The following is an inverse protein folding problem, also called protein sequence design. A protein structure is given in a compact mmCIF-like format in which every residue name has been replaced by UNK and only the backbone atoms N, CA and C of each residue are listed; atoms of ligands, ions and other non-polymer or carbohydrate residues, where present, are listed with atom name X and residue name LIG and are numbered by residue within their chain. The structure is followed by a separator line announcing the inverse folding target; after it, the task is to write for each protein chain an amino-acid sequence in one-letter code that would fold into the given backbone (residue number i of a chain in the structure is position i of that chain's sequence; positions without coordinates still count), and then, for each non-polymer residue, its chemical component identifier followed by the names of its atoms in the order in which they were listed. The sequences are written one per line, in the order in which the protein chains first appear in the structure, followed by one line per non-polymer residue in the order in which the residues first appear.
data_IF_941330068724
#
_entry.id   IF_941330068724
#
_cell.length_a   1.000
_cell.length_b   1.000
_cell.length_c   1.000
_cell.angle_alpha   90.00
_cell.angle_beta   90.00
_cell.angle_gamma   90.00
#
_symmetry.space_group_name_H-M   'P 1'
#
loop_
_entity.id
_entity.type
_entity.pdbx_description
1 polymer ?
#
# COMPACT_ATOMS: atom_id res chain seq x y z
N UNK A 1 -28.41 -4.36 -28.86
CA UNK A 1 -27.33 -4.40 -27.86
C UNK A 1 -27.29 -5.44 -27.22
N UNK A 2 -26.62 -6.55 -26.55
CA UNK A 2 -26.13 -7.80 -25.62
C UNK A 2 -26.35 -7.09 -24.59
N UNK A 3 -26.91 -8.26 -23.87
CA UNK A 3 -27.53 -8.23 -22.50
C UNK A 3 -26.15 -7.59 -21.64
N UNK A 4 -25.89 -6.62 -20.67
CA UNK A 4 -24.63 -6.03 -19.99
C UNK A 4 -23.95 -7.42 -19.29
N UNK A 5 -22.93 -7.42 -18.82
CA UNK A 5 -22.18 -8.26 -17.89
C UNK A 5 -22.71 -7.70 -16.64
N UNK A 6 -23.21 -8.16 -15.33
CA UNK A 6 -23.68 -7.89 -14.14
C UNK A 6 -22.70 -8.10 -13.43
N UNK A 7 -21.62 -7.01 -12.72
CA UNK A 7 -21.02 -7.75 -11.92
C UNK A 7 -21.19 -6.94 -10.17
N UNK A 8 -21.48 -8.37 -9.02
CA UNK A 8 -20.90 -7.39 -8.11
C UNK A 8 -19.68 -7.31 -7.21
N UNK A 9 -19.64 -6.13 -6.71
CA UNK A 9 -18.53 -6.14 -6.40
C UNK A 9 -18.04 -5.56 -4.82
N UNK A 10 -17.51 -6.05 -3.99
CA UNK A 10 -17.24 -6.74 -2.43
C UNK A 10 -16.07 -6.11 -2.11
N UNK A 11 -15.86 -4.93 -1.57
CA UNK A 11 -14.75 -4.37 -1.09
C UNK A 11 -14.42 -4.78 0.39
N UNK A 12 -13.39 -5.16 0.33
CA UNK A 12 -12.70 -5.44 1.94
C UNK A 12 -13.18 -4.31 2.71
N UNK A 13 -13.24 -2.65 2.32
CA UNK A 13 -12.73 -1.50 3.11
C UNK A 13 -13.39 -0.54 2.20
N UNK A 14 -13.56 0.56 2.44
CA UNK A 14 -13.70 2.15 1.87
C UNK A 14 -12.27 3.29 1.54
N UNK A 15 -11.07 2.31 1.96
CA UNK A 15 -9.98 2.96 2.09
C UNK A 15 -8.82 2.09 1.88
N UNK A 16 -7.39 2.43 1.77
CA UNK A 16 -6.15 2.11 1.45
C UNK A 16 -6.25 1.13 0.09
N UNK A 17 -6.31 -0.65 0.10
CA UNK A 17 -6.56 -1.38 -0.32
C UNK A 17 -7.69 -1.88 -1.05
N UNK A 18 -8.75 -1.65 -0.53
CA UNK A 18 -9.88 -1.80 -0.69
C UNK A 18 -10.43 -0.81 -2.09
N UNK A 19 -9.70 0.48 -1.82
CA UNK A 19 -9.60 1.56 -2.88
C UNK A 19 -9.19 1.46 -4.20
N UNK A 20 -7.43 0.64 -4.06
CA UNK A 20 -6.85 0.28 -4.69
C UNK A 20 -7.32 -1.10 -5.74
N UNK A 21 -7.75 -1.98 -4.95
CA UNK A 21 -8.04 -3.21 -5.38
C UNK A 21 -9.43 -3.50 -6.13
N UNK A 22 -10.29 -3.11 -5.41
CA UNK A 22 -12.00 -3.16 -5.74
C UNK A 22 -12.66 -1.60 -6.04
N UNK A 23 -12.23 -0.90 -5.69
CA UNK A 23 -13.36 0.77 -5.66
C UNK A 23 -12.77 1.66 -6.90
N UNK A 24 -11.78 1.79 -7.46
CA UNK A 24 -11.37 2.48 -8.34
C UNK A 24 -11.24 1.83 -9.30
N UNK A 25 -10.63 0.45 -9.75
CA UNK A 25 -10.50 0.12 -10.94
C UNK A 25 -12.33 -0.30 -11.38
N UNK A 26 -13.50 -0.77 -10.86
CA UNK A 26 -14.74 -1.47 -10.88
C UNK A 26 -15.74 0.27 -11.12
N UNK A 27 -15.21 0.96 -10.39
CA UNK A 27 -15.77 2.78 -10.74
C UNK A 27 -15.16 2.97 -12.43
N UNK A 28 -13.58 3.21 -12.26
CA UNK A 28 -13.15 3.39 -13.65
C UNK A 28 -13.70 2.28 -15.02
N UNK A 29 -14.27 1.24 -14.34
CA UNK A 29 -14.42 0.31 -15.31
C UNK A 29 -16.55 0.36 -15.81
N UNK A 30 -17.10 0.64 -15.04
CA UNK A 30 -18.53 1.88 -15.49
C UNK A 30 -18.11 2.94 -15.90
N UNK A 31 -17.39 3.78 -15.85
CA UNK A 31 -17.27 5.10 -16.49
C UNK A 31 -16.36 4.42 -17.98
N UNK A 32 -15.30 3.48 -18.23
CA UNK A 32 -15.32 3.55 -19.86
C UNK A 32 -15.94 2.30 -20.24
N UNK A 33 -16.71 1.39 -20.03
CA UNK A 33 -17.38 0.60 -20.46
C UNK A 33 -18.64 0.57 -19.83
N UNK A 34 -19.67 1.52 -19.34
CA UNK A 34 -20.80 1.34 -18.85
C UNK A 34 -21.95 0.56 -19.80
N UNK A 35 -21.90 1.00 -20.88
CA UNK A 35 -22.16 0.20 -21.51
C UNK A 35 -22.60 -1.71 -22.48
N UNK A 36 -21.80 -2.28 -21.66
CA UNK A 36 -20.85 -3.34 -21.92
C UNK A 36 -21.40 -4.42 -19.92
N UNK A 37 -20.68 -3.42 -19.04
CA UNK A 37 -21.22 -3.91 -17.62
C UNK A 37 -22.37 -2.79 -17.22
N UNK A 38 -22.70 -3.76 -15.98
CA UNK A 38 -23.76 -3.20 -14.99
C UNK A 38 -22.67 -3.49 -13.85
N UNK A 39 -21.92 -2.40 -12.94
CA UNK A 39 -21.40 -2.67 -11.59
C UNK A 39 -21.92 -2.34 -10.70
N UNK A 40 -22.07 -3.50 -9.67
CA UNK A 40 -22.64 -2.81 -8.44
C UNK A 40 -22.09 -3.03 -6.87
N UNK A 41 -21.33 -2.30 -6.43
CA UNK A 41 -20.61 -1.97 -5.69
C UNK A 41 -21.26 -2.08 -4.05
N UNK A 42 -21.05 -2.82 -3.30
CA UNK A 42 -21.85 -2.86 -2.20
C UNK A 42 -20.73 -3.74 -0.92
N UNK A 43 -21.12 -3.19 0.36
CA UNK A 43 -20.14 -3.66 1.22
C UNK A 43 -20.73 -4.79 2.25
N UNK A 44 -20.04 -5.70 2.76
CA UNK A 44 -20.24 -6.83 3.50
C UNK A 44 -20.65 -6.16 5.24
N UNK A 45 -21.25 -5.03 4.62
CA UNK A 45 -21.95 -4.31 6.50
C UNK A 45 -23.28 -5.20 6.36
N UNK A 46 -24.09 -4.50 7.38
CA UNK A 46 -25.39 -4.81 7.97
C UNK A 46 -26.34 -3.72 6.93
N UNK A 47 -26.23 -3.22 6.01
CA UNK A 47 -27.01 -2.64 4.67
C UNK A 47 -26.26 -2.82 4.04
N UNK A 48 -25.86 -3.64 3.20
CA UNK A 48 -24.56 -4.13 2.20
C UNK A 48 -24.97 -5.93 1.63
N UNK A 49 -24.62 -6.79 1.53
CA UNK A 49 -25.08 -7.87 1.05
C UNK A 49 -25.84 -8.64 2.37
N UNK A 50 -26.61 -8.95 1.61
CA UNK A 50 -26.96 -10.59 2.48
C UNK A 50 -26.76 -12.30 1.52
N UNK A 51 -25.87 -12.39 2.51
CA UNK A 51 -25.39 -13.76 1.58
C UNK A 51 -26.59 -14.81 1.65
N UNK A 52 -27.50 -14.80 2.56
CA UNK A 52 -28.69 -16.07 3.20
C UNK A 52 -29.92 -15.38 1.25
N UNK A 53 -30.01 -14.78 1.11
CA UNK A 53 -30.46 -14.15 -0.27
C UNK A 53 -29.72 -14.91 -1.30
N UNK A 54 -29.62 -16.04 -1.65
CA UNK A 54 -29.08 -16.81 -3.01
C UNK A 54 -29.86 -16.26 -3.91
N UNK A 55 -30.92 -16.41 -4.09
CA UNK A 55 -31.69 -15.78 -5.77
C UNK A 55 -31.35 -14.22 -5.94
N UNK A 56 -31.04 -13.65 -5.23
CA UNK A 56 -30.52 -12.27 -5.14
C UNK A 56 -29.42 -12.54 -6.01
N UNK A 57 -28.27 -12.95 -5.57
CA UNK A 57 -26.91 -13.30 -5.88
C UNK A 57 -26.85 -14.17 -7.44
N UNK A 58 -27.38 -14.70 -7.65
CA UNK A 58 -27.73 -15.59 -8.78
C UNK A 58 -28.11 -15.08 -9.83
N UNK A 59 -28.39 -13.45 -9.88
CA UNK A 59 -28.53 -12.74 -10.97
C UNK A 59 -27.19 -11.70 -11.69
N UNK A 60 -26.34 -11.88 -11.11
CA UNK A 60 -24.96 -11.58 -11.33
C UNK A 60 -24.42 -12.95 -12.42
N UNK A 61 -22.99 -12.08 -12.99
CA UNK A 61 -22.55 -12.93 -14.17
C UNK A 61 -21.20 -13.01 -13.46
N UNK A 62 -21.02 -12.29 -12.72
CA UNK A 62 -19.68 -12.18 -11.58
C UNK A 62 -20.11 -11.58 -10.16
N UNK A 63 -19.20 -12.33 -9.41
CA UNK A 63 -19.05 -11.67 -7.50
C UNK A 63 -17.36 -11.53 -7.76
N UNK A 64 -17.06 -9.95 -7.49
CA UNK A 64 -15.57 -10.09 -7.22
C UNK A 64 -15.58 -9.60 -5.87
N UNK A 65 -14.78 -10.67 -4.90
CA UNK A 65 -14.80 -10.52 -4.02
C UNK A 65 -13.38 -10.18 -3.21
N UNK A 66 -13.15 -9.40 -2.37
CA UNK A 66 -11.57 -8.52 -2.25
C UNK A 66 -11.09 -8.66 -1.01
N UNK A 67 -10.12 -9.95 -0.50
CA UNK A 67 -10.00 -10.41 0.56
C UNK A 67 -10.16 -11.66 1.05
N UNK A 68 -11.74 -11.99 0.89
CA UNK A 68 -12.57 -12.83 1.30
C UNK A 68 -13.81 -12.71 2.45
N UNK A 69 -14.34 -12.54 3.06
CA UNK A 69 -15.62 -12.71 4.14
C UNK A 69 -15.25 -13.26 5.34
N UNK A 70 -15.44 -12.70 6.72
CA UNK A 70 -15.24 -13.57 7.50
C UNK A 70 -16.16 -13.61 8.43
N UNK A 71 -17.28 -13.31 7.93
CA UNK A 71 -18.84 -13.05 8.73
C UNK A 71 -19.28 -13.98 7.89
N UNK A 72 -19.92 -15.25 9.01
CA UNK A 72 -21.05 -16.63 8.86
C UNK A 72 -20.57 -17.04 7.37
N UNK A 73 -19.24 -18.04 7.73
CA UNK A 73 -18.19 -18.29 7.05
C UNK A 73 -18.87 -19.66 6.59
N UNK A 74 -20.32 -20.13 7.15
CA UNK A 74 -20.95 -21.70 6.44
C UNK A 74 -21.88 -21.07 5.76
N UNK A 75 -22.51 -19.97 5.88
CA UNK A 75 -23.75 -19.27 4.97
C UNK A 75 -22.97 -18.82 3.72
N UNK A 76 -21.98 -17.84 4.31
CA UNK A 76 -21.28 -17.37 2.95
C UNK A 76 -20.76 -18.65 1.53
N UNK A 77 -19.80 -19.80 2.25
CA UNK A 77 -19.63 -20.70 1.76
C UNK A 77 -20.76 -21.32 0.68
N UNK A 78 -21.60 -21.66 1.63
CA UNK A 78 -23.00 -22.40 0.85
C UNK A 78 -23.38 -21.45 -0.53
N UNK A 79 -23.64 -20.38 0.38
CA UNK A 79 -24.39 -19.13 -1.07
C UNK A 79 -23.10 -19.36 -2.60
N UNK A 80 -21.89 -18.93 -2.27
CA UNK A 80 -21.17 -19.14 -3.34
C UNK A 80 -20.80 -20.46 -3.87
N UNK A 81 -21.52 -21.37 -3.34
CA UNK A 81 -21.28 -22.94 -3.88
C UNK A 81 -22.58 -23.07 -4.77
N UNK A 82 -23.89 -22.75 -4.44
CA UNK A 82 -24.89 -22.95 -5.15
C UNK A 82 -24.95 -21.16 -6.32
N UNK A 83 -24.44 -20.23 -6.25
CA UNK A 83 -24.24 -19.41 -7.03
C UNK A 83 -22.89 -20.03 -8.39
N UNK A 84 -21.93 -20.84 -8.29
CA UNK A 84 -21.34 -21.58 -8.71
C UNK A 84 -21.76 -23.06 -9.55
N UNK A 85 -22.87 -23.18 -9.27
CA UNK A 85 -23.65 -23.99 -9.64
C UNK A 85 -24.69 -23.70 -10.59
N UNK A 86 -24.74 -22.28 -10.42
CA UNK A 86 -25.74 -21.75 -10.86
C UNK A 86 -24.87 -21.01 -12.24
N UNK A 87 -24.06 -20.78 -12.42
CA UNK A 87 -23.29 -20.56 -13.31
C UNK A 87 -22.43 -19.20 -12.97
N UNK A 88 -22.73 -18.40 -12.10
CA UNK A 88 -22.16 -17.11 -11.71
C UNK A 88 -20.55 -17.63 -11.01
N UNK A 89 -19.76 -16.65 -12.21
CA UNK A 89 -17.90 -16.51 -11.61
C UNK A 89 -17.72 -16.05 -10.05
N UNK A 90 -16.80 -16.85 -9.26
CA UNK A 90 -16.69 -15.94 -7.91
C UNK A 90 -15.15 -15.93 -8.38
N UNK A 91 -14.58 -14.58 -8.55
CA UNK A 91 -13.61 -13.88 -8.51
C UNK A 91 -13.02 -13.73 -7.07
N UNK A 92 -11.96 -13.63 -6.34
CA UNK A 92 -11.40 -13.90 -5.06
C UNK A 92 -10.11 -12.89 -5.70
N UNK A 93 -10.41 -11.55 -4.96
CA UNK A 93 -8.97 -10.77 -5.34
C UNK A 93 -7.93 -10.23 -4.12
N UNK A 94 -6.51 -10.98 -4.11
CA UNK A 94 -6.01 -11.06 -3.19
C UNK A 94 -4.51 -9.82 -3.01
N UNK A 95 -4.53 -8.71 -2.62
CA UNK A 95 -3.37 -7.71 -2.54
C UNK A 95 -2.21 -8.45 -1.73
N UNK A 96 -2.04 -8.64 -0.39
CA UNK A 96 -1.39 -9.33 0.66
C UNK A 96 -1.52 -11.18 0.99
N UNK A 97 -0.10 -11.57 1.55
CA UNK A 97 0.06 -13.04 1.69
C UNK A 97 -0.97 -12.88 3.08
N UNK A 98 -1.61 -14.23 3.00
CA UNK A 98 -2.65 -14.24 4.35
C UNK A 98 -1.85 -14.62 5.36
N UNK A 99 -0.42 -15.35 5.87
CA UNK A 99 -0.02 -15.36 6.79
C UNK A 99 0.83 -14.43 7.52
N UNK A 100 1.04 -13.56 8.07
CA UNK A 100 1.57 -12.48 9.03
C UNK A 100 2.46 -12.85 9.70
N UNK A 101 3.72 -12.58 10.02
CA UNK A 101 5.01 -12.82 10.93
C UNK A 101 4.56 -13.11 12.29
N UNK A 102 5.06 -13.33 13.28
CA UNK A 102 4.46 -13.36 14.92
C UNK A 102 5.15 -11.68 15.45
N UNK A 103 5.86 -10.96 14.45
CA UNK A 103 6.13 -9.67 15.09
C UNK A 103 4.86 -8.98 14.67
N UNK A 104 4.03 -9.30 13.99
CA UNK A 104 3.10 -8.10 13.05
C UNK A 104 1.97 -8.04 14.13
N UNK A 105 1.32 -6.59 14.21
CA UNK A 105 0.60 -6.24 14.64
C UNK A 105 -0.59 -6.92 14.72
N UNK A 106 -1.09 -7.68 13.32
CA UNK A 106 -2.56 -8.47 13.91
C UNK A 106 -1.95 -10.27 13.77
N UNK A 107 -0.92 -10.53 14.69
CA UNK A 107 -0.81 -11.82 14.06
C UNK A 107 -1.84 -12.66 15.34
N UNK A 108 -1.65 -11.98 16.41
CA UNK A 108 -2.52 -12.30 17.25
C UNK A 108 -4.17 -13.05 16.96
N UNK A 109 -4.60 -11.34 16.29
CA UNK A 109 -5.74 -11.25 16.11
C UNK A 109 -6.49 -12.64 14.92
N UNK A 110 -5.20 -11.94 13.94
CA UNK A 110 -5.52 -13.27 12.80
C UNK A 110 -5.55 -14.54 13.32
N UNK A 111 -4.80 -15.05 14.24
CA UNK A 111 -4.79 -16.66 14.45
C UNK A 111 -5.91 -16.60 15.62
N UNK A 112 -6.46 -16.11 16.51
CA UNK A 112 -7.81 -16.36 17.12
C UNK A 112 -8.79 -16.17 16.03
N UNK A 113 -8.90 -15.03 15.10
CA UNK A 113 -10.16 -15.41 14.03
C UNK A 113 -9.86 -16.05 12.93
N UNK A 114 -8.65 -17.26 13.24
CA UNK A 114 -8.94 -18.22 12.06
C UNK A 114 -8.61 -17.57 10.73
N UNK A 115 -7.85 -16.75 10.30
CA UNK A 115 -7.79 -15.95 9.02
C UNK A 115 -7.16 -16.70 7.74
N UNK A 116 -5.98 -16.90 8.14
CA UNK A 116 -5.38 -18.21 7.54
C UNK A 116 -6.47 -19.03 6.62
N UNK A 117 -6.64 -20.16 7.64
CA UNK A 117 -7.45 -21.19 7.11
C UNK A 117 -8.85 -20.65 6.30
N UNK A 118 -9.38 -19.09 6.76
CA UNK A 118 -10.83 -19.11 6.22
C UNK A 118 -10.38 -18.58 4.70
N UNK A 119 -9.27 -17.76 4.15
CA UNK A 119 -8.82 -17.26 3.15
C UNK A 119 -8.13 -18.08 2.36
N UNK A 120 -7.57 -19.40 2.57
CA UNK A 120 -7.33 -20.52 1.91
C UNK A 120 -8.33 -21.28 1.61
N UNK A 121 -9.62 -21.96 1.94
CA UNK A 121 -10.87 -21.99 2.32
C UNK A 121 -11.67 -21.13 0.52
N UNK A 122 -11.49 -19.87 0.82
CA UNK A 122 -12.10 -19.15 0.23
C UNK A 122 -11.26 -19.01 -1.80
N UNK A 123 -9.87 -19.20 -1.46
CA UNK A 123 -9.79 -19.41 -2.83
C UNK A 123 -9.60 -20.95 -3.34
N UNK A 124 -9.42 -21.43 -2.45
CA UNK A 124 -9.83 -22.86 -3.42
C UNK A 124 -11.43 -22.86 -3.88
N UNK A 125 -11.98 -21.99 -3.14
CA UNK A 125 -13.41 -22.31 -3.67
C UNK A 125 -14.07 -21.43 -5.13
N UNK A 126 -13.28 -20.07 -4.99
CA UNK A 126 -13.51 -19.00 -6.04
C UNK A 126 -12.81 -20.24 -7.24
N UNK A 127 -13.32 -19.27 -8.32
CA UNK A 127 -13.14 -19.74 -9.72
C UNK A 127 -12.10 -19.36 -10.32
N UNK A 128 -11.91 -18.43 -9.60
CA UNK A 128 -10.47 -17.64 -10.33
C UNK A 128 -10.37 -16.75 -9.09
N UNK A 129 -8.76 -16.46 -8.98
CA UNK A 129 -8.37 -15.43 -8.02
C UNK A 129 -7.35 -14.56 -8.77
N UNK A 130 -7.46 -13.20 -8.23
CA UNK A 130 -6.42 -12.06 -9.04
C UNK A 130 -5.67 -11.59 -7.59
N UNK A 131 -4.79 -10.93 -8.31
CA UNK A 131 -3.49 -10.73 -7.38
C UNK A 131 -2.70 -9.74 -8.02
N UNK A 132 -1.77 -8.81 -7.38
CA UNK A 132 -0.98 -7.92 -7.53
C UNK A 132 0.21 -8.20 -8.13
N UNK A 133 0.95 -9.03 -8.16
CA UNK A 133 2.29 -9.48 -8.56
C UNK A 133 2.41 -10.99 -8.94
N UNK A 134 3.13 -11.03 -10.02
CA UNK A 134 3.85 -12.92 -10.36
C UNK A 134 3.83 -13.04 -9.20
N UNK A 135 4.65 -12.80 -8.28
CA UNK A 135 5.70 -13.35 -7.22
C UNK A 135 4.25 -13.99 -6.66
N UNK A 136 3.02 -12.85 -6.14
CA UNK A 136 2.15 -13.85 -5.11
C UNK A 136 0.96 -14.72 -5.69
N UNK A 137 1.29 -14.64 -7.64
CA UNK A 137 0.60 -15.66 -7.98
C UNK A 137 1.02 -17.40 -7.90
N UNK A 138 2.44 -17.21 -7.93
CA UNK A 138 2.52 -18.07 -8.33
C UNK A 138 2.80 -19.20 -6.39
N UNK A 139 2.22 -18.23 -5.39
CA UNK A 139 2.44 -18.93 -4.41
C UNK A 139 0.93 -19.07 -4.43
N UNK A 140 -0.41 -18.41 -4.76
CA UNK A 140 -1.98 -18.77 -5.13
C UNK A 140 -1.90 -20.13 -5.49
N UNK A 141 -1.25 -19.91 -6.52
CA UNK A 141 -1.12 -21.24 -7.39
C UNK A 141 -1.28 -22.41 -6.87
N UNK A 142 -0.72 -23.00 -6.12
CA UNK A 142 -0.67 -23.94 -4.97
C UNK A 142 -1.91 -24.20 -4.20
N UNK A 143 -3.22 -23.37 -4.00
CA UNK A 143 -4.17 -23.59 -3.89
C UNK A 143 -5.60 -23.27 -4.51
N UNK A 144 -5.14 -22.74 -5.86
CA UNK A 144 -6.15 -22.71 -7.01
C UNK A 144 -5.23 -22.19 -8.14
N UNK A 145 -5.28 -22.88 -9.40
CA UNK A 145 -4.47 -22.50 -10.64
C UNK A 145 -5.12 -21.77 -11.41
N UNK A 146 -6.39 -21.23 -11.37
CA UNK A 146 -7.18 -19.86 -12.05
C UNK A 146 -6.43 -18.76 -11.75
N UNK A 147 -5.20 -18.61 -11.89
CA UNK A 147 -5.03 -16.77 -11.09
C UNK A 147 -4.11 -16.15 -12.50
N UNK A 148 -4.53 -14.77 -12.51
CA UNK A 148 -4.39 -13.60 -13.08
C UNK A 148 -4.10 -12.16 -12.38
N UNK A 149 -3.08 -11.89 -12.60
CA UNK A 149 -2.48 -10.94 -12.44
C UNK A 149 -2.64 -9.42 -12.73
N UNK A 150 -2.99 -8.95 -11.98
CA UNK A 150 -3.87 -7.34 -12.13
C UNK A 150 -2.96 -6.63 -11.17
N UNK A 151 -2.15 -5.73 -11.83
CA UNK A 151 -1.05 -4.71 -10.84
C UNK A 151 -2.11 -4.07 -10.22
N UNK A 152 -1.54 -2.99 -8.66
CA UNK A 152 -1.99 -1.72 -8.77
C UNK A 152 -1.43 -0.87 -9.77
N UNK A 153 -2.70 -0.11 -9.95
CA UNK A 153 -2.85 1.02 -10.68
C UNK A 153 -3.08 2.11 -9.93
N UNK A 154 -2.75 3.38 -10.64
CA UNK A 154 -3.07 5.19 -10.56
C UNK A 154 -3.98 5.35 -11.42
N UNK A 155 -4.91 6.30 -11.06
CA UNK A 155 -5.63 6.79 -11.94
C UNK A 155 -4.92 8.36 -12.34
N UNK A 156 -4.38 8.90 -13.50
CA UNK A 156 -3.34 9.87 -13.82
C UNK A 156 -4.40 10.76 -13.72
N UNK A 157 -6.03 10.76 -13.96
CA UNK A 157 -6.55 12.03 -13.90
C UNK A 157 -7.33 12.32 -12.63
N UNK A 158 -7.19 11.44 -11.20
CA UNK A 158 -6.92 12.00 -10.29
C UNK A 158 -6.55 12.86 -9.87
N UNK A 159 -6.79 13.99 -8.77
CA UNK A 159 -6.49 15.07 -8.76
C UNK A 159 -5.56 14.89 -7.68
N UNK A 160 -5.50 13.75 -7.06
CA UNK A 160 -4.09 13.67 -5.92
C UNK A 160 -3.22 13.01 -7.01
N UNK A 161 -2.82 12.82 -7.51
CA UNK A 161 -1.91 11.74 -8.73
C UNK A 161 -1.66 13.05 -9.83
N UNK A 162 -2.23 14.32 -9.61
CA UNK A 162 -1.61 15.36 -10.53
C UNK A 162 -0.43 15.63 -9.48
N UNK A 163 0.97 16.25 -10.19
CA UNK A 163 2.05 16.32 -9.33
C UNK A 163 1.83 18.05 -9.37
N UNK A 164 2.04 18.16 -8.25
CA UNK A 164 2.08 19.79 -7.45
C UNK A 164 3.12 19.91 -6.48
N UNK A 165 4.40 20.03 -7.11
CA UNK A 165 5.48 19.99 -5.64
C UNK A 165 5.85 21.18 -5.39
N UNK A 166 6.11 21.08 -4.04
CA UNK A 166 6.09 22.29 -2.92
C UNK A 166 7.82 22.75 -3.40
N UNK A 167 8.19 23.97 -3.61
CA UNK A 167 9.80 24.31 -3.65
C UNK A 167 10.49 24.40 -2.44
N UNK A 168 11.49 24.08 -2.74
CA UNK A 168 12.09 23.47 -1.02
C UNK A 168 13.53 23.55 -1.34
N UNK A 169 14.32 25.08 -0.36
CA UNK A 169 16.02 24.73 -0.63
C UNK A 169 16.62 23.63 -0.17
N UNK A 170 15.97 22.61 0.55
CA UNK A 170 16.71 21.41 0.81
C UNK A 170 16.40 20.03 0.17
N UNK A 171 16.75 19.17 0.02
CA UNK A 171 16.40 18.25 -0.81
C UNK A 171 15.59 16.91 0.35
N UNK A 172 15.02 16.69 0.21
CA UNK A 172 13.20 15.74 1.07
C UNK A 172 13.51 14.61 0.65
N UNK A 173 14.34 14.29 1.22
CA UNK A 173 13.53 12.62 1.66
C UNK A 173 12.56 12.08 2.52
N UNK A 174 11.34 11.38 1.80
CA UNK A 174 10.58 11.21 2.47
C UNK A 174 10.19 9.74 2.84
N UNK A 175 9.17 9.44 3.58
CA UNK A 175 8.38 8.20 3.89
C UNK A 175 7.15 8.47 4.13
N UNK A 176 6.28 7.75 3.41
CA UNK A 176 5.01 7.70 3.25
C UNK A 176 4.38 6.49 3.01
N UNK A 177 3.96 5.83 4.43
CA UNK A 177 4.16 4.39 4.64
C UNK A 177 2.73 4.19 6.21
N UNK A 178 1.82 3.18 5.88
CA UNK A 178 1.22 2.85 6.81
C UNK A 178 1.99 2.56 8.43
N UNK A 179 1.03 2.69 9.91
CA UNK A 179 1.99 2.29 11.28
C UNK A 179 2.03 0.76 11.11
N UNK A 180 1.59 -0.22 10.31
CA UNK A 180 2.41 -1.66 10.37
C UNK A 180 3.71 -2.09 9.85
N UNK A 181 4.71 -0.24 9.35
CA UNK A 181 6.20 -0.85 9.13
C UNK A 181 7.28 -0.67 10.06
N UNK A 182 6.97 -0.42 11.43
CA UNK A 182 7.51 -0.85 12.00
C UNK A 182 9.27 -1.04 12.22
N UNK A 183 9.04 -2.55 11.40
CA UNK A 183 10.20 -3.55 11.68
C UNK A 183 10.86 -2.94 10.49
N UNK A 184 10.18 -2.74 9.25
CA UNK A 184 10.55 -1.72 8.01
C UNK A 184 11.66 -0.95 8.43
N UNK A 185 10.93 -0.05 9.25
CA UNK A 185 11.59 1.42 9.36
C UNK A 185 12.27 0.79 10.44
N UNK A 186 12.75 0.28 11.35
CA UNK A 186 14.05 -0.79 12.20
C UNK A 186 15.21 -0.69 11.16
N UNK A 187 15.57 -1.23 10.29
CA UNK A 187 16.40 -1.19 9.24
C UNK A 187 17.33 0.27 8.85
N UNK A 188 16.66 1.05 9.67
CA UNK A 188 17.52 2.82 9.27
C UNK A 188 17.74 3.31 10.51
N UNK A 189 17.35 2.26 11.76
CA UNK A 189 18.21 2.90 12.92
C UNK A 189 19.66 3.24 13.05
N UNK A 190 19.96 4.41 13.12
CA UNK A 190 21.46 4.61 12.86
C UNK A 190 21.76 5.30 11.72
N UNK A 191 20.90 5.18 10.51
CA UNK A 191 21.28 5.82 9.44
C UNK A 191 21.55 7.23 9.45
N UNK A 192 20.55 8.30 10.62
CA UNK A 192 20.82 9.44 10.46
C UNK A 192 22.08 9.81 11.31
N UNK A 193 22.62 9.18 11.73
CA UNK A 193 23.83 9.08 12.90
C UNK A 193 25.04 9.29 11.85
N UNK A 194 24.92 8.76 10.50
CA UNK A 194 26.09 8.65 9.02
C UNK A 194 26.01 9.69 8.70
N UNK A 195 24.86 10.37 8.70
CA UNK A 195 24.95 11.54 7.85
C UNK A 195 25.78 13.11 8.45
N UNK A 196 27.05 13.14 7.51
CA UNK A 196 27.62 14.48 8.12
C UNK A 196 26.68 15.99 8.87
N UNK A 197 27.20 16.76 9.66
CA UNK A 197 26.48 18.36 9.57
C UNK A 197 26.22 18.72 8.40
N UNK A 198 26.97 19.19 7.71
CA UNK A 198 26.97 19.30 6.39
C UNK A 198 25.76 19.22 5.24
N UNK A 199 25.78 17.81 5.38
CA UNK A 199 24.82 16.63 4.99
C UNK A 199 23.21 17.14 5.38
N UNK A 200 23.34 16.91 6.52
CA UNK A 200 21.96 17.27 7.38
C UNK A 200 21.12 18.15 7.15
N UNK A 201 22.76 19.68 7.15
CA UNK A 201 21.80 21.05 6.33
C UNK A 201 21.33 21.30 5.02
N UNK A 202 21.58 20.49 4.66
CA UNK A 202 21.25 20.38 2.91
C UNK A 202 19.97 19.31 2.77
N UNK A 203 19.39 19.08 3.32
CA UNK A 203 18.55 17.62 3.47
C UNK A 203 17.51 17.94 4.39
N UNK A 204 16.24 17.59 4.16
CA UNK A 204 14.73 17.28 5.31
C UNK A 204 14.59 15.65 5.41
N UNK A 205 14.15 15.56 6.15
CA UNK A 205 13.51 14.01 6.30
C UNK A 205 12.30 14.17 6.32
N UNK A 206 11.26 13.84 5.86
CA UNK A 206 9.70 14.04 6.00
C UNK A 206 8.67 12.36 6.43
N UNK A 207 8.51 13.03 7.33
CA UNK A 207 7.51 11.52 8.03
C UNK A 207 6.02 11.97 7.74
N UNK A 208 5.64 11.22 6.50
CA UNK A 208 4.20 11.37 6.07
C UNK A 208 3.17 10.35 6.49
N UNK A 209 2.32 10.72 7.05
CA UNK A 209 0.98 10.17 7.46
C UNK A 209 1.00 10.04 9.32
N UNK A 210 2.11 10.62 9.88
CA UNK A 210 1.93 11.37 11.23
C UNK A 210 0.25 11.01 11.85
N UNK A 211 -0.14 10.35 12.57
CA UNK A 211 -0.91 10.26 13.18
C UNK A 211 -0.78 10.14 15.18
N UNK A 212 -1.06 10.63 15.97
CA UNK A 212 -1.03 9.96 17.61
C UNK A 212 -2.45 9.73 18.31
N UNK A 213 -3.34 9.82 16.88
CA UNK A 213 -5.03 9.21 17.86
C UNK A 213 -5.27 7.86 17.65
N UNK A 214 -4.27 7.43 18.78
CA UNK A 214 -4.49 5.48 18.69
C UNK A 214 -5.15 5.19 20.06
N UNK A 215 -5.85 4.02 19.99
CA UNK A 215 -6.82 3.30 21.20
C UNK A 215 -5.78 2.55 21.57
N UNK A 216 -5.81 1.97 22.64
CA UNK A 216 -5.14 0.56 23.44
C UNK A 216 -7.13 0.46 23.76
N UNK A 217 -7.01 -0.96 23.21
CA UNK A 217 -8.00 -2.19 24.19
C UNK A 217 -7.45 -2.89 24.76
N UNK A 218 -7.92 -3.29 25.95
CA UNK A 218 -7.77 -3.75 26.99
C UNK A 218 -8.43 -4.83 27.55
N UNK A 219 -8.55 -6.12 27.54
CA UNK A 219 -10.01 -6.84 28.00
C UNK A 219 -9.45 -7.13 29.59
N UNK A 220 -10.52 -6.92 30.21
CA UNK A 220 -10.42 -7.22 31.83
C UNK A 220 -11.15 -8.60 31.86
N UNK A 221 -10.66 -8.96 33.32
CA UNK A 221 -10.89 -10.10 33.94
C UNK A 221 -12.24 -10.59 33.73
N UNK A 222 -13.19 -9.64 33.93
CA UNK A 222 -14.67 -10.10 33.21
C UNK A 222 -15.01 -10.64 31.64
N UNK A 223 -14.33 -10.40 30.75
CA UNK A 223 -14.50 -10.21 29.97
C UNK A 223 -14.61 -9.02 29.05
N UNK A 224 -15.10 -7.84 29.73
CA UNK A 224 -15.32 -6.57 28.71
C UNK A 224 -14.26 -5.96 28.26
N UNK A 225 -13.99 -4.89 27.21
CA UNK A 225 -13.06 -4.49 26.30
C UNK A 225 -13.61 -2.80 27.20
N UNK A 226 -12.26 -2.57 27.55
CA UNK A 226 -12.07 -1.39 28.24
C UNK A 226 -10.95 -0.70 26.85
N UNK A 227 -11.61 0.61 26.38
CA UNK A 227 -10.55 1.70 25.42
C UNK A 227 -10.43 2.78 25.92
N UNK A 228 -9.18 2.79 25.82
CA UNK A 228 -8.19 4.06 26.40
C UNK A 228 -7.40 4.59 25.61
N UNK A 229 -7.40 5.83 25.26
CA UNK A 229 -6.14 6.38 24.62
C UNK A 229 -4.63 6.03 24.35
N UNK A 230 -4.00 5.72 23.33
CA UNK A 230 -3.29 5.10 23.11
C UNK A 230 -2.05 5.80 24.15
N UNK A 231 -1.13 5.20 25.15
CA UNK A 231 0.03 6.60 25.37
C UNK A 231 0.97 6.52 23.81
N UNK A 232 1.67 8.03 24.24
CA UNK A 232 2.54 8.71 23.34
C UNK A 232 3.56 7.91 22.89
N UNK A 233 3.91 7.39 24.02
CA UNK A 233 5.30 6.74 23.90
C UNK A 233 5.43 5.33 23.45
N UNK A 234 4.14 4.95 23.29
CA UNK A 234 3.81 3.42 22.74
C UNK A 234 3.46 3.55 21.21
N UNK A 235 2.82 4.96 20.91
CA UNK A 235 2.52 5.29 19.48
C UNK A 235 3.71 4.76 18.34
N UNK A 236 3.56 4.14 17.49
CA UNK A 236 4.33 3.67 16.69
C UNK A 236 4.73 5.04 15.73
N UNK A 237 4.01 5.81 15.63
CA UNK A 237 4.56 7.24 14.94
C UNK A 237 5.65 7.75 15.77
N UNK A 238 5.57 7.84 16.98
CA UNK A 238 6.91 8.23 17.82
C UNK A 238 7.94 7.90 17.63
N UNK A 239 7.64 6.05 17.73
CA UNK A 239 8.99 5.44 17.17
C UNK A 239 9.73 5.84 15.79
N UNK A 240 9.16 5.80 15.02
CA UNK A 240 9.15 6.51 13.87
C UNK A 240 10.06 7.23 13.76
N UNK A 241 9.72 8.85 14.09
CA UNK A 241 10.61 10.07 14.62
C UNK A 241 11.71 9.62 15.27
N UNK A 242 11.79 8.74 16.47
CA UNK A 242 12.99 8.49 16.72
C UNK A 242 14.24 7.55 15.92
N UNK A 243 13.64 6.76 14.95
CA UNK A 243 14.51 6.26 14.39
C UNK A 243 15.01 7.34 13.21
N UNK A 244 14.31 7.85 12.81
CA UNK A 244 14.42 9.10 11.98
C UNK A 244 15.69 9.85 11.87
N UNK A 245 15.29 10.51 13.48
CA UNK A 245 16.15 11.84 14.27
C UNK A 245 17.27 11.23 15.05
N UNK A 246 17.46 10.47 14.96
CA UNK A 246 18.16 9.29 16.15
C UNK A 246 17.81 10.06 17.91
N UNK A 247 16.44 10.24 18.04
CA UNK A 247 16.16 10.98 19.43
C UNK A 247 16.28 12.07 19.35
N UNK A 248 16.80 13.10 18.59
CA UNK A 248 17.34 14.88 18.53
C UNK A 248 16.09 15.24 19.29
N UNK A 249 15.18 15.31 18.53
CA UNK A 249 13.98 16.03 18.60
C UNK A 249 13.32 15.25 19.97
N UNK A 250 13.16 14.02 20.34
CA UNK A 250 12.66 13.51 21.88
C UNK A 250 13.05 13.93 23.13
N UNK A 251 14.74 14.77 22.76
CA UNK A 251 15.47 15.56 24.26
C UNK A 251 15.00 16.71 24.20
N UNK A 252 14.18 17.21 23.05
CA UNK A 252 13.74 18.23 23.29
C UNK A 252 12.71 18.92 23.92
N UNK A 253 12.77 19.80 25.28
CA UNK A 253 11.85 20.35 26.22
C UNK A 253 10.82 20.63 24.61
N UNK A 254 10.66 21.33 24.46
CA UNK A 254 9.80 22.07 23.12
C UNK A 254 9.30 20.69 22.24
N UNK A 255 9.67 19.78 22.09
CA UNK A 255 8.94 18.48 21.40
C UNK A 255 8.56 18.17 22.29
N UNK A 256 8.93 17.77 23.78
CA UNK A 256 7.95 17.08 25.13
C UNK A 256 7.03 17.76 25.04
N UNK A 257 6.90 19.05 25.35
CA UNK A 257 5.46 19.77 25.16
C UNK A 257 4.42 19.59 24.30
N UNK A 258 5.52 19.84 22.76
CA UNK A 258 4.57 19.59 21.74
C UNK A 258 3.27 18.23 21.69
N UNK A 259 4.31 17.05 22.00
CA UNK A 259 3.74 16.12 22.12
C UNK A 259 2.96 15.80 23.00
N UNK A 260 2.69 16.63 23.76
CA UNK A 260 1.46 16.67 25.10
C UNK A 260 0.54 17.82 24.73
N UNK A 261 0.75 18.23 24.17
CA UNK A 261 -0.40 19.82 23.33
C UNK A 261 -0.94 18.54 22.03
N UNK A 262 -0.18 18.02 21.39
CA UNK A 262 -0.97 17.20 20.31
C UNK A 262 -2.09 16.57 20.75
N UNK A 263 -2.41 15.72 21.58
CA UNK A 263 -3.60 15.49 22.38
C UNK A 263 -4.63 16.73 22.29
N UNK A 264 -4.52 17.61 22.05
CA UNK A 264 -5.18 18.61 22.49
C UNK A 264 -5.59 19.73 21.09
N UNK A 265 -5.01 18.98 19.83
CA UNK A 265 -4.99 19.21 18.41
C UNK A 265 -4.06 20.70 18.23
N UNK A 266 -3.22 20.77 19.02
CA UNK A 266 -2.49 21.96 18.58
C UNK A 266 -1.14 21.75 17.09
N UNK A 267 -1.21 22.31 16.54
CA UNK A 267 -0.47 22.64 15.09
C UNK A 267 0.79 23.01 15.46
N UNK A 268 1.72 21.98 14.63
CA UNK A 268 3.04 21.90 15.00
C UNK A 268 3.45 23.08 14.12
N UNK A 269 4.51 23.43 14.83
CA UNK A 269 5.39 25.38 14.22
C UNK A 269 5.86 24.63 12.97
N UNK A 270 6.80 25.93 12.31
CA UNK A 270 6.95 25.85 10.96
C UNK A 270 8.56 25.12 10.52
N UNK A 271 8.09 24.14 10.12
CA UNK A 271 9.78 22.96 10.05
C UNK A 271 11.04 23.46 8.86
N UNK A 272 10.53 24.86 8.06
CA UNK A 272 11.16 25.02 6.80
C UNK A 272 12.85 24.63 7.53
N UNK A 273 13.22 25.31 7.97
CA UNK A 273 14.42 24.83 8.11
C UNK A 273 15.17 24.07 9.26
N UNK A 274 14.56 23.41 8.97
CA UNK A 274 14.55 21.78 10.25
C UNK A 274 15.19 20.85 9.20
N UNK A 275 16.12 19.63 9.91
CA UNK A 275 16.95 18.59 9.56
C UNK A 275 15.72 17.81 9.28
N UNK A 276 13.98 18.09 10.42
CA UNK A 276 13.08 16.77 10.42
C UNK A 276 11.76 17.77 9.78
N UNK A 277 10.93 17.49 9.50
CA UNK A 277 9.25 17.91 9.41
C UNK A 277 8.26 16.42 9.23
N UNK A 278 7.98 16.64 9.91
CA UNK A 278 6.05 15.27 9.66
C UNK A 278 5.02 16.39 8.84
N UNK A 279 4.10 15.10 8.20
CA UNK A 279 2.89 15.38 7.75
C UNK A 279 1.81 14.72 8.28
N UNK A 280 0.80 15.33 8.35
CA UNK A 280 -0.63 14.25 9.26
C UNK A 280 -0.96 13.54 8.34
N UNK A 281 -1.78 12.42 8.94
CA UNK A 281 -2.27 11.50 8.32
C UNK A 281 -3.77 12.27 7.21
N UNK A 282 -3.66 11.85 5.81
CA UNK A 282 -4.65 12.02 4.96
C UNK A 282 -5.66 11.15 5.12
N UNK A 283 -6.89 11.31 4.72
CA UNK A 283 -7.63 10.47 3.95
C UNK A 283 -7.37 9.99 2.54
N UNK A 284 -7.95 8.88 1.97
CA UNK A 284 -7.14 8.17 0.87
C UNK A 284 -7.85 9.18 -0.49
N UNK A 285 -8.32 10.12 -0.46
CA UNK A 285 -8.93 10.83 -1.12
C UNK A 285 -7.61 12.10 -1.86
N UNK A 286 -6.75 12.15 -0.63
CA UNK A 286 -5.57 13.19 -0.61
C UNK A 286 -4.30 12.79 -0.45
N UNK A 287 -4.29 11.00 0.46
CA UNK A 287 -3.11 10.56 0.34
C UNK A 287 -2.03 10.89 0.00
N UNK A 288 -2.04 10.82 -1.86
CA UNK A 288 -1.28 11.11 -2.69
C UNK A 288 -0.39 12.09 -2.91
N UNK A 289 -0.99 13.43 -2.46
CA UNK A 289 -0.34 14.53 -2.44
C UNK A 289 0.63 14.73 -0.77
N UNK A 290 0.77 14.07 -0.38
CA UNK A 290 2.42 13.74 0.35
C UNK A 290 3.40 13.73 -0.76
N UNK A 291 3.22 13.40 -1.48
CA UNK A 291 4.51 13.24 -2.30
C UNK A 291 4.78 14.65 -2.60
N UNK A 292 3.80 15.36 -3.08
CA UNK A 292 4.30 16.77 -3.29
C UNK A 292 5.24 17.96 -2.26
N UNK A 293 5.37 17.12 -0.66
CA UNK A 293 6.13 17.07 0.25
C UNK A 293 7.69 17.26 -0.10
N UNK A 294 7.83 15.95 -0.94
CA UNK A 294 8.96 15.29 -0.88
C UNK A 294 10.09 15.56 -2.13
N UNK A 295 11.10 15.10 -2.67
CA UNK A 295 11.96 14.51 -3.56
C UNK A 295 12.39 13.11 -3.98
N UNK A 296 12.55 12.70 -2.80
CA UNK A 296 13.14 11.18 -3.33
C UNK A 296 12.49 10.76 -1.56
N UNK A 297 11.44 9.14 -2.71
CA UNK A 297 10.75 8.75 -1.63
C UNK A 297 11.89 7.46 -1.01
N UNK A 298 11.57 7.28 0.34
CA UNK A 298 12.42 6.05 1.08
C UNK A 298 11.98 4.97 1.10
N UNK A 299 12.36 3.62 0.71
CA UNK A 299 11.11 2.64 1.13
C UNK A 299 11.49 1.06 1.47
N UNK A 300 12.23 1.43 2.80
CA UNK A 300 12.70 0.17 3.19
C UNK A 300 11.54 -0.87 3.27
N UNK A 301 12.09 -2.51 3.18
CA UNK A 301 11.14 -3.56 3.39
C UNK A 301 12.30 -4.31 3.78
N UNK A 302 11.67 -5.30 5.11
CA UNK A 302 12.28 -6.24 5.18
C UNK A 302 11.96 -7.30 4.70
N UNK A 303 13.22 -8.14 4.65
CA UNK A 303 13.34 -9.62 3.77
C UNK A 303 12.36 -10.61 4.65
N UNK A 304 11.36 -10.89 4.63
CA UNK A 304 10.39 -11.63 5.47
C UNK A 304 9.56 -12.16 4.11
N UNK A 305 8.94 -13.44 3.85
CA UNK A 305 7.76 -14.35 3.70
C UNK A 305 6.68 -13.26 3.13
N UNK A 306 6.12 -12.40 4.27
CA UNK A 306 5.24 -11.99 4.12
C UNK A 306 5.32 -10.99 3.43
N UNK A 307 6.44 -10.13 3.22
CA UNK A 307 6.73 -8.81 2.23
C UNK A 307 7.46 -9.38 0.84
N UNK A 308 7.42 -10.56 1.05
CA UNK A 308 7.74 -11.28 -0.98
C UNK A 308 6.52 -10.91 -1.43
N UNK A 309 5.40 -10.52 -0.52
CA UNK A 309 4.26 -11.08 -1.98
C UNK A 309 3.54 -9.66 -1.90
N UNK A 310 4.18 -8.54 -1.12
CA UNK A 310 3.51 -7.46 -0.89
C UNK A 310 3.69 -6.70 -2.53
N UNK A 311 2.79 -5.22 -3.18
CA UNK A 311 3.14 -4.96 -3.91
C UNK A 311 4.52 -3.46 -4.20
N UNK A 312 4.55 -3.12 -5.73
CA UNK A 312 5.55 -2.71 -5.88
C UNK A 312 4.67 -1.09 -5.76
N UNK A 313 3.62 -1.64 -5.04
CA UNK A 313 2.53 0.19 -4.99
C UNK A 313 3.58 1.56 -5.26
N UNK A 314 4.35 1.53 -3.59
CA UNK A 314 4.93 2.63 -3.46
C UNK A 314 6.07 3.16 -4.36
N UNK A 315 6.58 2.73 -5.25
CA UNK A 315 7.66 2.76 -6.37
C UNK A 315 6.71 3.39 -7.62
N UNK A 316 5.31 2.93 -7.85
CA UNK A 316 4.56 2.86 -8.75
C UNK A 316 3.89 4.54 -8.12
N UNK A 317 3.63 5.22 -7.74
CA UNK A 317 2.94 5.98 -6.83
C UNK A 317 3.98 7.19 -6.96
N UNK A 318 5.19 6.81 -6.52
CA UNK A 318 6.20 7.63 -6.80
C UNK A 318 6.80 8.41 -7.86
N UNK A 319 6.49 7.09 -9.12
CA UNK A 319 7.22 7.50 -10.39
C UNK A 319 5.98 8.24 -10.97
N UNK A 320 4.54 8.19 -10.84
CA UNK A 320 2.74 9.10 -11.09
C UNK A 320 3.74 10.22 -11.09
N UNK A 321 4.08 10.13 -9.30
CA UNK A 321 4.15 11.44 -8.68
C UNK A 321 6.05 12.21 -9.22
N UNK A 322 6.30 11.83 -10.12
CA UNK A 322 7.52 12.59 -10.76
C UNK A 322 8.15 12.40 -9.40
N UNK A 323 8.59 11.10 -8.50
CA UNK A 323 9.83 11.22 -7.75
C UNK A 323 10.85 10.41 -7.52
N UNK A 324 12.04 10.47 -7.08
CA UNK A 324 13.13 9.13 -6.90
C UNK A 324 12.84 8.46 -5.87
N UNK A 325 13.25 7.82 -6.13
CA UNK A 325 13.26 6.19 -5.05
C UNK A 325 14.71 6.09 -4.62
N UNK A 326 14.30 5.58 -3.40
CA UNK A 326 15.39 4.56 -2.49
C UNK A 326 14.75 3.67 -2.26
N UNK A 327 15.12 2.20 -2.29
CA UNK A 327 13.82 1.19 -1.80
C UNK A 327 15.03 0.00 -1.32
N UNK A 328 14.32 -1.16 -0.83
CA UNK A 328 15.40 -2.39 -0.33
C UNK A 328 15.23 -3.24 -1.69
N UNK A 329 16.37 -3.82 -1.99
CA UNK A 329 16.50 -5.11 -2.86
C UNK A 329 16.12 -6.21 -2.54
N UNK A 330 14.34 -6.08 -2.57
CA UNK A 330 13.87 -6.92 -2.22
C UNK A 330 12.22 -7.48 -2.70
N UNK A 331 12.07 -8.68 -2.81
CA UNK A 331 10.63 -9.11 -3.32
C UNK A 331 9.93 -8.09 -3.96
N UNK A 332 8.72 -7.79 -3.92
CA UNK A 332 7.98 -6.83 -4.92
C UNK A 332 9.18 -4.98 -5.59
N UNK A 333 9.75 -4.80 -4.92
CA UNK A 333 10.49 -3.56 -5.49
C UNK A 333 11.55 -4.09 -6.53
N UNK A 334 12.12 -5.60 -6.47
CA UNK A 334 12.46 -5.97 -7.65
C UNK A 334 11.74 -5.83 -8.86
N UNK A 335 10.49 -5.70 -8.65
CA UNK A 335 10.03 -6.14 -9.92
C UNK A 335 9.71 -4.50 -10.75
N UNK A 336 9.87 -4.76 -12.19
CA UNK A 336 10.26 -3.80 -13.16
C UNK A 336 11.04 -2.75 -12.56
N UNK A 337 12.07 -2.75 -11.26
CA UNK A 337 13.26 -2.01 -11.38
C UNK A 337 14.69 -2.30 -12.05
N UNK A 338 15.32 -1.62 -12.46
CA UNK A 338 16.77 -1.59 -12.21
C UNK A 338 17.65 -0.77 -11.54
N UNK A 339 18.77 -1.19 -10.69
CA UNK A 339 19.33 -0.31 -10.35
C UNK A 339 20.45 0.82 -10.81
N UNK A 340 19.94 1.86 -9.92
CA UNK A 340 20.86 3.02 -10.57
C UNK A 340 22.35 3.54 -10.23
N UNK A 341 22.36 2.37 -8.96
CA UNK A 341 23.80 2.21 -8.72
C UNK A 341 24.22 1.33 -8.76
N UNK A 342 25.22 0.57 -9.31
CA UNK A 342 25.93 -0.64 -9.71
C UNK A 342 27.01 -1.36 -8.76
N UNK A 343 27.00 -2.76 -8.49
CA UNK A 343 28.43 -2.68 -7.96
C UNK A 343 30.04 -2.10 -8.45
N UNK A 344 30.49 -1.55 -7.05
CA UNK A 344 31.51 -0.50 -7.28
C UNK A 344 31.21 0.63 -7.72
N UNK A 345 30.17 0.94 -7.42
CA UNK A 345 29.80 2.79 -7.49
C UNK A 345 29.24 3.14 -8.60
N UNK A 346 29.73 2.59 -9.80
CA UNK A 346 29.34 2.87 -11.36
C UNK A 346 27.65 3.54 -11.78
N UNK A 347 27.21 4.07 -11.82
CA UNK A 347 26.29 4.65 -12.75
C UNK A 347 25.36 3.88 -13.91
N UNK A 348 24.24 3.44 -13.26
CA UNK A 348 23.60 2.74 -14.70
C UNK A 348 22.64 3.77 -15.49
N UNK A 349 22.48 5.12 -16.03
CA UNK A 349 22.09 6.18 -16.53
C UNK A 349 20.59 5.27 -16.84
N UNK A 350 20.19 4.03 -17.17
CA UNK A 350 18.50 4.21 -17.41
C UNK A 350 18.22 3.29 -16.10
N UNK A 351 18.88 3.50 -15.24
CA UNK A 351 18.48 3.28 -13.71
C UNK A 351 17.52 3.67 -13.39
N UNK A 352 15.99 3.42 -12.61
CA UNK A 352 15.29 3.91 -11.91
C UNK A 352 14.90 3.72 -10.70
N UNK A 353 15.83 3.28 -10.26
CA UNK A 353 15.95 3.05 -8.73
C UNK A 353 16.89 2.90 -7.78
N UNK A 354 17.58 3.20 -6.81
CA UNK A 354 18.53 2.85 -5.78
C UNK A 354 18.17 1.95 -5.09
N UNK A 355 18.81 0.54 -5.37
CA UNK A 355 18.25 -0.38 -4.70
C UNK A 355 19.56 -1.06 -3.55
N UNK A 356 18.78 -0.77 -2.28
CA UNK A 356 19.88 -1.00 -1.06
C UNK A 356 19.75 -2.49 -0.65
N UNK A 357 20.67 -3.63 -0.39
CA UNK A 357 20.24 -5.20 -0.30
C UNK A 357 20.63 -4.66 1.33
N UNK A 358 19.63 -5.53 1.97
CA UNK A 358 19.40 -5.68 3.50
C UNK A 358 20.43 -5.95 4.29
N UNK A 359 21.63 -6.49 3.62
CA UNK A 359 23.06 -6.82 4.36
C UNK A 359 23.63 -5.82 4.52
N UNK A 360 23.71 -4.79 3.81
CA UNK A 360 24.25 -3.29 3.83
C UNK A 360 23.21 -2.35 5.04
N UNK A 361 21.98 -2.30 5.05
CA UNK A 361 21.04 -1.63 5.49
C UNK A 361 21.12 -0.05 6.14
N UNK A 362 21.46 0.77 7.23
CA UNK A 362 21.34 1.88 7.36
C UNK A 362 22.70 2.76 6.80
N UNK A 363 23.87 2.27 6.84
CA UNK A 363 25.21 2.94 5.94
C UNK A 363 24.77 2.88 4.88
N UNK A 364 24.63 1.63 3.82
CA UNK A 364 24.25 2.15 2.40
C UNK A 364 22.98 3.07 2.13
N UNK A 365 22.19 3.35 2.96
CA UNK A 365 20.87 4.36 2.99
C UNK A 365 21.82 5.53 3.31
N UNK A 366 22.39 5.62 4.33
CA UNK A 366 22.52 7.21 4.50
C UNK A 366 23.82 7.18 3.69
N UNK A 367 24.55 6.52 3.06
CA UNK A 367 25.31 6.93 1.66
C UNK A 367 24.77 6.99 0.53
N UNK A 368 23.79 6.59 -0.06
CA UNK A 368 23.18 6.57 -1.02
C UNK A 368 22.26 8.44 -0.69
N UNK A 369 21.44 8.85 0.55
CA UNK A 369 21.40 10.20 0.61
C UNK A 369 22.69 10.90 0.16
N UNK A 370 23.69 10.90 0.50
CA UNK A 370 25.05 11.31 0.72
C UNK A 370 25.14 11.98 -0.73
N UNK A 371 25.23 10.46 -1.18
CA UNK A 371 25.68 10.84 -3.16
C UNK A 371 24.29 11.53 -3.74
N UNK A 372 22.89 11.57 -3.81
CA UNK A 372 22.19 12.51 -4.36
C UNK A 372 22.13 13.86 -3.63
N UNK A 373 22.58 13.92 -3.00
CA UNK A 373 23.28 15.62 -2.39
C UNK A 373 24.11 16.16 -3.20
N UNK A 374 25.66 15.08 -3.12
CA UNK A 374 26.43 15.22 -3.78
C UNK A 374 25.89 15.38 -5.52
N UNK A 375 24.91 14.89 -6.00
CA UNK A 375 24.75 14.85 -7.48
C UNK A 375 22.94 14.97 -7.98
N UNK A 376 22.95 16.01 -7.58
CA UNK A 376 21.44 16.76 -7.79
C UNK A 376 20.53 16.32 -9.23
N UNK A 377 22.09 15.86 -9.93
CA UNK A 377 21.38 15.85 -11.48
C UNK A 377 20.91 13.85 -11.88
N UNK A 378 21.40 13.52 -11.00
CA UNK A 378 20.67 11.90 -10.72
C UNK A 378 19.50 11.95 -10.22
N UNK A 379 18.76 12.87 -9.28
CA UNK A 379 17.81 12.66 -9.27
C UNK A 379 16.88 13.18 -10.24
N UNK A 380 16.94 14.23 -11.19
CA UNK A 380 16.30 14.22 -11.75
C UNK A 380 16.33 13.46 -12.83
N UNK A 381 17.80 12.22 -13.47
CA UNK A 381 17.49 11.07 -13.93
C UNK A 381 16.49 10.46 -13.03
N UNK A 382 16.52 10.04 -12.15
CA UNK A 382 15.87 8.88 -11.39
C UNK A 382 14.28 9.33 -11.83
N UNK A 383 14.03 10.40 -11.01
CA UNK A 383 12.83 11.00 -11.46
C UNK A 383 12.16 10.40 -12.89
N UNK A 384 12.64 11.09 -13.56
CA UNK A 384 12.57 10.88 -15.23
C UNK A 384 12.25 9.50 -15.79
N UNK A 385 13.27 8.30 -15.37
CA UNK A 385 13.68 6.64 -15.68
C UNK A 385 11.95 6.53 -14.58
N UNK A 386 12.33 6.70 -13.38
CA UNK A 386 11.39 5.59 -12.78
C UNK A 386 9.46 6.30 -13.37
N UNK A 387 9.55 7.65 -13.60
CA UNK A 387 8.52 8.06 -14.27
C UNK A 387 7.99 7.14 -15.38
N UNK A 388 9.00 7.22 -16.44
CA UNK A 388 8.83 6.60 -17.91
C UNK A 388 8.13 5.09 -17.64
N UNK A 389 9.35 4.16 -16.60
CA UNK A 389 9.14 2.84 -16.22
C UNK A 389 7.71 2.31 -16.11
N UNK A 390 6.58 3.32 -15.12
CA UNK A 390 5.46 3.09 -14.36
C UNK A 390 4.19 3.62 -15.52
N UNK A 391 4.34 5.15 -16.14
CA UNK A 391 3.23 5.83 -16.35
C UNK A 391 2.27 4.60 -17.72
N UNK A 392 2.88 3.67 -18.43
CA UNK A 392 1.98 3.01 -19.34
C UNK A 392 1.26 2.07 -18.26
N UNK A 393 2.24 1.07 -17.82
CA UNK A 393 2.19 -0.34 -17.32
C UNK A 393 1.10 0.09 -16.17
N UNK A 394 1.40 0.74 -15.50
CA UNK A 394 0.53 0.67 -14.49
C UNK A 394 -0.43 1.82 -14.32
N UNK A 395 -1.13 2.56 -15.32
CA UNK A 395 -2.19 3.13 -15.83
C UNK A 395 -3.47 2.74 -15.30
N UNK A 396 -4.75 2.97 -14.64
CA UNK A 396 -5.66 3.07 -14.36
C UNK A 396 -6.80 2.31 -15.84
N UNK A 397 -6.56 3.11 -16.91
CA UNK A 397 -7.17 3.11 -17.86
C UNK A 397 -7.08 1.74 -18.37
N UNK A 398 -5.83 1.50 -18.73
CA UNK A 398 -4.78 0.40 -19.33
C UNK A 398 -4.93 -0.93 -18.44
N UNK A 399 -5.01 -1.01 -17.22
CA UNK A 399 -5.16 -2.16 -16.34
C UNK A 399 -6.84 -2.37 -16.25
N UNK A 400 -7.60 -1.63 -15.80
CA UNK A 400 -8.96 -1.66 -16.39
C UNK A 400 -9.12 -1.88 -17.27
N UNK A 401 -8.81 -1.78 -18.57
CA UNK A 401 -9.63 -2.70 -19.97
C UNK A 401 -8.88 -3.49 -20.21
N UNK A 402 -7.79 -4.12 -19.27
CA UNK A 402 -7.56 -5.73 -19.29
C UNK A 402 -8.20 -6.70 -18.79
N UNK A 403 -8.22 -5.72 -17.16
CA UNK A 403 -9.72 -6.26 -16.53
C UNK A 403 -11.04 -6.58 -17.27
N UNK A 404 -11.54 -5.51 -18.23
CA UNK A 404 -12.93 -5.93 -18.87
C UNK A 404 -12.82 -6.53 -19.82
N UNK A 405 -11.71 -6.57 -20.51
CA UNK A 405 -11.47 -7.50 -21.45
C UNK A 405 -11.65 -9.09 -21.02
N UNK A 406 -10.97 -9.37 -20.09
CA UNK A 406 -10.68 -10.83 -19.00
C UNK A 406 -11.83 -10.87 -18.63
N UNK A 407 -12.99 -10.24 -17.57
CA UNK A 407 -14.42 -10.05 -17.25
C UNK A 407 -15.36 -11.09 -18.48
N UNK A 408 -15.67 -9.85 -19.53
CA UNK A 408 -15.39 -10.92 -21.08
C UNK A 408 -15.36 -12.21 -21.07
N UNK A 409 -14.06 -12.22 -21.56
CA UNK A 409 -13.93 -14.05 -21.51
C UNK A 409 -14.38 -14.96 -20.69
N UNK A 410 -14.04 -14.65 -19.29
CA UNK A 410 -14.96 -15.54 -18.60
C UNK A 410 -16.45 -16.00 -18.52
N UNK A 411 -16.47 -14.72 -18.80
CA UNK A 411 -18.28 -15.12 -19.26
C UNK A 411 -18.56 -15.59 -20.78
N UNK A 412 -17.96 -15.86 -21.44
CA UNK A 412 -17.71 -16.08 -22.98
C UNK A 412 -18.71 -14.76 -23.71
N UNK A 413 -17.88 -13.51 -23.48
CA UNK A 413 -18.67 -12.84 -24.71
C UNK A 413 -17.44 -11.83 -24.75
N UNK A 414 -17.65 -11.06 -25.44
CA UNK A 414 -16.84 -9.95 -26.38
C UNK A 414 -17.01 -8.93 -25.59
N UNK A 415 -15.71 -7.79 -25.19
CA UNK A 415 -15.73 -6.93 -24.83
C UNK A 415 -15.75 -5.90 -25.93
#
# INVERSE_FOLDING_TARGET
MGEKIKVLVVPSDKTGVGYYRSLRPHTKMDELFGDKFDIDIRYDDANGINWQDVESLKKYDIINIHKGLMRDMDGFLSAMKECKESGVKIVLDLDDYWEVGKNHPHYLSNKINGVVPMIINNVKLADYVTTTTPIFAEEIKKHNPNVKVFVNAIDEEEEQFIPQPIKSDKLRFGFIMGSTHLHDMEMLIGMTNKLSPEIRNKIQIVLCGFDLRGTLQTIMPDGTIQTSPLPIDQNVWVKFEEILTDNYRLVSPEYKNFLKMYAANAIYPNEKNEFYARRWTKDIAHYATHYNDIDVLLVPLQSNYFNSFKSELKLIEAGFMGKAAIASNFGPYTIGTTNFIEKGGKINENGNCILIDEAKSHKDWAKSIERLVQHPEWVEMLKTNLHNSVKDKYSLTNVTTERAKWYAEICGREL
#
